data_IF_627702797423
#
_entry.id   IF_627702797423
#
_cell.length_a   1.000
_cell.length_b   1.000
_cell.length_c   1.000
_cell.angle_alpha   90.00
_cell.angle_beta   90.00
_cell.angle_gamma   90.00
#
_symmetry.space_group_name_H-M   'P 1'
#
loop_
_entity.id
_entity.type
_entity.pdbx_description
1 polymer ?
#
# COMPACT_ATOMS: atom_id res chain seq x y z
N UNK A 1 2.39 -11.07 -50.50
CA UNK A 1 1.43 -11.31 -48.91
C UNK A 1 2.56 -9.99 -47.62
N UNK A 2 1.60 -9.49 -47.38
CA UNK A 2 2.04 -8.50 -46.04
C UNK A 2 2.41 -9.22 -45.29
N UNK A 3 3.34 -9.68 -44.24
CA UNK A 3 3.83 -9.64 -43.20
C UNK A 3 2.94 -8.53 -42.44
N UNK A 4 1.80 -8.30 -41.73
CA UNK A 4 1.33 -7.92 -40.52
C UNK A 4 2.01 -8.41 -39.55
N UNK A 5 3.14 -7.71 -39.38
CA UNK A 5 3.83 -7.79 -37.94
C UNK A 5 2.35 -7.46 -36.65
N UNK A 6 1.77 -8.67 -36.60
CA UNK A 6 1.35 -8.45 -35.08
C UNK A 6 1.98 -7.89 -33.86
N UNK A 7 1.99 -7.06 -33.78
CA UNK A 7 2.99 -6.09 -32.72
C UNK A 7 1.97 -7.16 -31.25
N UNK A 8 2.74 -7.73 -31.13
CA UNK A 8 2.54 -8.64 -29.62
C UNK A 8 2.65 -8.18 -28.38
N UNK A 9 1.60 -8.20 -27.56
CA UNK A 9 1.94 -7.37 -26.34
C UNK A 9 3.48 -8.00 -25.82
N UNK A 10 3.99 -7.15 -25.28
CA UNK A 10 5.42 -7.38 -25.02
C UNK A 10 4.92 -8.67 -23.55
N UNK A 11 4.05 -8.16 -22.84
CA UNK A 11 3.42 -9.28 -21.41
C UNK A 11 3.67 -10.84 -22.16
N UNK A 12 3.38 -11.19 -23.23
CA UNK A 12 2.80 -12.10 -23.62
C UNK A 12 4.18 -12.96 -24.19
N UNK A 13 5.54 -11.96 -24.67
CA UNK A 13 6.48 -12.44 -25.26
C UNK A 13 7.80 -12.10 -24.82
N UNK A 14 8.13 -11.40 -24.13
CA UNK A 14 9.52 -11.02 -23.53
C UNK A 14 9.76 -12.06 -22.21
N UNK A 15 11.19 -12.53 -22.38
CA UNK A 15 11.79 -13.19 -20.98
C UNK A 15 10.96 -12.63 -19.95
N UNK A 16 10.11 -13.33 -18.60
CA UNK A 16 9.61 -13.43 -17.57
C UNK A 16 11.06 -11.98 -16.70
N UNK A 17 12.40 -12.79 -16.77
CA UNK A 17 13.03 -12.22 -15.38
C UNK A 17 12.74 -10.65 -15.77
N UNK A 18 13.53 -10.20 -17.04
CA UNK A 18 14.04 -9.33 -17.64
C UNK A 18 12.70 -8.13 -17.71
N UNK A 19 11.01 -8.77 -18.03
CA UNK A 19 9.60 -8.19 -17.61
C UNK A 19 9.42 -7.79 -16.38
N UNK A 20 9.99 -8.67 -15.13
CA UNK A 20 9.40 -8.43 -13.73
C UNK A 20 10.39 -7.56 -13.40
N UNK A 21 11.72 -7.22 -13.35
CA UNK A 21 12.66 -5.95 -13.28
C UNK A 21 12.14 -5.17 -13.87
N UNK A 22 11.84 -4.99 -15.02
CA UNK A 22 11.30 -3.93 -15.87
C UNK A 22 9.90 -3.02 -14.97
N UNK A 23 9.48 -4.15 -14.36
CA UNK A 23 7.88 -3.60 -13.46
C UNK A 23 8.27 -3.57 -12.06
N UNK A 24 8.89 -4.27 -11.64
CA UNK A 24 8.93 -4.19 -10.02
C UNK A 24 9.97 -3.04 -9.88
N UNK A 25 11.07 -2.81 -10.64
CA UNK A 25 11.61 -1.82 -10.28
C UNK A 25 11.01 -0.19 -10.31
N UNK A 26 10.30 -0.09 -10.85
CA UNK A 26 9.72 1.20 -11.08
C UNK A 26 8.58 1.72 -10.09
N UNK A 27 8.28 0.11 -9.67
CA UNK A 27 6.81 0.07 -8.55
C UNK A 27 7.56 0.40 -7.12
N UNK A 28 8.84 -0.23 -6.95
CA UNK A 28 9.32 -0.26 -5.62
C UNK A 28 10.11 1.08 -5.84
N UNK A 29 10.49 1.82 -6.51
CA UNK A 29 10.97 3.25 -6.32
C UNK A 29 9.70 4.36 -5.64
N UNK A 30 8.67 3.81 -6.81
CA UNK A 30 7.50 4.67 -6.19
C UNK A 30 6.80 4.56 -4.88
N UNK A 31 7.10 3.32 -4.12
CA UNK A 31 6.76 3.07 -2.95
C UNK A 31 7.51 3.76 -2.16
N UNK A 32 8.64 3.37 -2.27
CA UNK A 32 10.11 4.22 -1.35
C UNK A 32 9.41 5.58 -1.43
N UNK A 33 9.79 6.31 -2.22
CA UNK A 33 9.05 7.65 -2.59
C UNK A 33 8.31 7.94 -1.58
N UNK A 34 6.79 7.56 -1.82
CA UNK A 34 5.74 7.51 -1.20
C UNK A 34 5.65 7.11 0.51
N UNK A 35 6.83 6.56 0.95
CA UNK A 35 7.25 6.35 2.15
C UNK A 35 8.05 7.57 3.02
N UNK A 36 9.52 8.05 1.68
CA UNK A 36 10.03 9.27 1.97
C UNK A 36 9.13 10.64 2.11
N UNK A 37 8.35 10.92 0.95
CA UNK A 37 7.62 11.90 1.13
C UNK A 37 6.82 12.51 2.64
N UNK A 38 6.16 11.32 2.78
CA UNK A 38 5.47 11.78 4.04
C UNK A 38 6.29 11.57 5.41
N UNK A 39 7.56 11.29 5.33
CA UNK A 39 8.84 11.43 6.46
C UNK A 39 9.45 13.07 6.19
N UNK A 40 9.54 13.60 5.52
CA UNK A 40 9.22 14.70 4.52
C UNK A 40 8.83 15.76 5.20
N UNK A 41 7.45 15.64 5.16
CA UNK A 41 5.85 16.24 5.08
C UNK A 41 5.87 16.23 6.70
N UNK A 42 6.29 15.39 7.72
CA UNK A 42 6.26 15.60 8.80
C UNK A 42 6.75 15.97 9.56
N UNK A 43 8.39 16.24 8.92
CA UNK A 43 9.48 16.79 9.16
C UNK A 43 9.27 18.38 9.19
N UNK A 44 8.93 19.39 8.29
CA UNK A 44 8.60 20.27 7.48
C UNK A 44 8.00 20.75 8.99
N UNK A 45 6.51 19.72 9.25
CA UNK A 45 5.53 20.22 9.76
C UNK A 45 5.80 20.43 11.14
N UNK A 46 6.57 19.40 11.67
CA UNK A 46 6.81 18.72 12.96
C UNK A 46 8.23 20.24 13.61
N UNK A 47 8.81 20.87 12.72
CA UNK A 47 9.95 21.75 12.70
C UNK A 47 9.26 23.41 12.66
N UNK A 48 7.94 23.39 12.27
CA UNK A 48 7.80 24.84 12.34
C UNK A 48 6.32 25.37 13.11
N UNK A 49 5.89 23.90 12.97
CA UNK A 49 4.54 23.76 13.27
C UNK A 49 4.25 23.33 15.11
N UNK A 50 5.50 22.42 15.35
CA UNK A 50 5.49 21.71 16.41
C UNK A 50 4.69 20.52 16.48
N UNK A 51 4.43 19.82 17.49
CA UNK A 51 3.90 18.40 18.04
C UNK A 51 2.89 18.60 17.96
N UNK A 52 1.86 19.52 18.18
CA UNK A 52 0.32 20.00 17.94
C UNK A 52 0.17 19.20 16.55
N UNK A 53 1.20 20.35 15.55
CA UNK A 53 0.89 20.07 14.18
C UNK A 53 0.96 18.34 13.58
N UNK A 54 1.94 17.58 14.31
CA UNK A 54 2.09 16.41 13.78
C UNK A 54 1.06 15.31 14.37
N UNK A 55 0.73 15.66 16.05
CA UNK A 55 -0.71 15.02 16.28
C UNK A 55 -1.72 15.65 14.84
N UNK A 56 -1.99 16.29 14.58
CA UNK A 56 -3.06 16.51 13.88
C UNK A 56 -2.99 15.45 12.59
N UNK A 57 -1.87 15.76 11.61
CA UNK A 57 -1.99 14.68 10.84
C UNK A 57 -2.35 13.80 11.15
N UNK A 58 -1.51 12.91 12.44
CA UNK A 58 -1.64 11.38 12.81
C UNK A 58 -3.30 11.12 13.34
N UNK A 59 -4.12 12.57 13.69
CA UNK A 59 -5.38 12.12 13.38
C UNK A 59 -6.76 12.01 12.08
N UNK A 60 -5.52 12.52 10.90
CA UNK A 60 -6.32 12.67 9.84
C UNK A 60 -5.92 11.06 9.40
N UNK A 61 -5.00 10.49 9.84
CA UNK A 61 -4.98 8.94 9.18
C UNK A 61 -5.69 8.35 8.78
N UNK A 62 -6.33 7.79 9.62
CA UNK A 62 -7.87 7.09 8.72
C UNK A 62 -8.72 7.56 7.71
N UNK A 63 -8.73 9.22 7.50
CA UNK A 63 -9.01 8.99 6.00
C UNK A 63 -7.83 8.79 4.90
N UNK A 64 -6.91 8.88 5.21
CA UNK A 64 -5.94 8.70 4.51
C UNK A 64 -5.85 7.59 3.57
N UNK A 65 -6.03 6.15 4.90
CA UNK A 65 -5.80 4.80 4.55
C UNK A 65 -7.41 4.46 3.64
N UNK A 66 -8.30 5.39 4.20
CA UNK A 66 -9.65 5.40 3.15
C UNK A 66 -9.30 5.79 1.72
N UNK A 67 -8.58 6.74 1.69
CA UNK A 67 -8.05 6.69 0.48
C UNK A 67 -7.20 5.71 -0.47
N UNK A 68 -6.34 5.06 0.03
CA UNK A 68 -5.66 4.09 -0.43
C UNK A 68 -6.29 2.46 -0.15
N UNK A 69 -7.00 2.48 0.26
CA UNK A 69 -8.47 1.41 0.17
C UNK A 69 -8.79 1.39 -1.02
N UNK A 70 -9.59 2.43 -1.38
CA UNK A 70 -10.48 2.99 -2.71
C UNK A 70 -9.63 2.84 -3.91
N UNK A 71 -8.77 3.67 -3.74
CA UNK A 71 -6.86 3.05 -4.56
C UNK A 71 -6.74 2.01 -5.00
N UNK A 72 -6.40 1.24 -4.30
CA UNK A 72 -6.32 -0.18 -4.49
C UNK A 72 -7.26 -1.06 -4.70
N UNK A 73 -8.67 -0.53 -4.48
CA UNK A 73 -10.15 -0.96 -4.87
C UNK A 73 -10.01 -1.03 -6.21
N UNK A 74 -10.06 -0.64 -6.63
CA UNK A 74 -10.31 0.05 -8.26
C UNK A 74 -9.31 0.08 -9.19
N UNK A 75 -8.18 0.88 -8.79
CA UNK A 75 -6.80 0.43 -9.48
C UNK A 75 -6.14 -1.04 -9.70
N UNK A 76 -5.81 -1.54 -8.48
CA UNK A 76 -5.79 -3.25 -8.66
C UNK A 76 -6.27 -4.30 -9.33
N UNK A 77 -8.02 -3.96 -8.69
CA UNK A 77 -9.12 -4.85 -9.28
C UNK A 77 -8.89 -4.19 -10.90
N UNK A 78 -8.77 -3.09 -11.43
CA UNK A 78 -9.11 -2.76 -12.65
C UNK A 78 -8.22 -3.27 -13.60
N UNK A 79 -7.22 -3.05 -13.01
CA UNK A 79 -5.18 -3.63 -13.47
C UNK A 79 -5.69 -4.85 -13.93
N UNK A 80 -5.98 -5.76 -13.13
CA UNK A 80 -6.45 -6.99 -13.03
C UNK A 80 -7.27 -7.65 -14.22
N UNK A 81 -8.65 -7.10 -14.20
CA UNK A 81 -9.70 -7.16 -14.87
C UNK A 81 -9.25 -7.03 -16.34
N UNK A 82 -8.48 -5.73 -16.45
CA UNK A 82 -7.90 -5.03 -17.59
C UNK A 82 -7.11 -6.18 -18.36
N UNK A 83 -6.10 -6.23 -17.53
CA UNK A 83 -4.60 -7.50 -18.42
C UNK A 83 -5.41 -8.96 -18.35
N UNK A 84 -6.20 -10.04 -17.60
CA UNK A 84 -6.90 -10.77 -17.84
C UNK A 84 -7.55 -10.71 -19.15
N UNK A 85 -8.11 -9.90 -19.28
CA UNK A 85 -9.62 -9.37 -20.79
C UNK A 85 -8.70 -9.28 -21.76
N UNK A 86 -7.17 -8.58 -21.51
CA UNK A 86 -6.40 -8.83 -22.48
C UNK A 86 -5.43 -9.68 -23.15
N UNK A 87 -5.29 -10.49 -22.26
CA UNK A 87 -4.98 -12.01 -22.29
C UNK A 87 -5.85 -13.07 -22.69
N UNK A 88 -6.72 -12.86 -22.76
CA UNK A 88 -8.20 -13.32 -23.60
C UNK A 88 -8.10 -13.16 -25.01
N UNK A 89 -7.57 -11.87 -25.68
CA UNK A 89 -8.00 -11.38 -26.11
C UNK A 89 -9.22 -10.41 -26.50
N UNK A 90 -9.95 -10.48 -25.61
CA UNK A 90 -11.11 -9.38 -25.04
C UNK A 90 -11.01 -7.94 -25.38
N UNK A 91 -9.89 -7.60 -26.27
CA UNK A 91 -9.59 -6.64 -26.26
C UNK A 91 -10.68 -5.20 -26.31
N UNK A 92 -11.59 -5.29 -26.58
CA UNK A 92 -12.81 -4.17 -26.41
C UNK A 92 -13.45 -4.02 -25.02
N UNK A 93 -13.89 -5.15 -24.56
CA UNK A 93 -13.85 -5.25 -23.11
C UNK A 93 -12.71 -4.48 -22.60
N UNK A 94 -11.55 -5.33 -22.34
CA UNK A 94 -10.21 -4.85 -21.75
C UNK A 94 -10.57 -2.89 -21.20
N UNK A 95 -11.08 -2.01 -22.53
CA UNK A 95 -10.71 -0.99 -22.18
C UNK A 95 -11.71 -0.42 -21.43
N UNK A 96 -13.01 -1.11 -21.13
CA UNK A 96 -14.08 -0.65 -20.26
C UNK A 96 -13.40 -0.71 -18.28
N UNK A 97 -12.85 -2.04 -18.38
CA UNK A 97 -12.27 -2.12 -17.08
C UNK A 97 -11.49 -0.45 -16.67
N UNK A 98 -10.63 -0.35 -17.11
CA UNK A 98 -9.85 1.35 -17.29
C UNK A 98 -11.05 2.48 -17.17
N UNK A 99 -11.77 2.84 -17.69
CA UNK A 99 -12.56 4.00 -17.74
C UNK A 99 -13.46 3.34 -16.55
N UNK A 100 -13.87 2.39 -16.56
CA UNK A 100 -14.79 1.96 -15.18
C UNK A 100 -14.20 2.63 -14.13
N UNK A 101 -12.91 2.01 -14.02
CA UNK A 101 -12.01 2.24 -12.53
C UNK A 101 -11.37 3.71 -12.45
N UNK A 102 -11.54 4.51 -13.33
CA UNK A 102 -11.02 5.60 -13.26
C UNK A 102 -12.15 6.61 -13.37
N UNK A 103 -13.44 6.29 -13.32
CA UNK A 103 -14.62 7.14 -12.85
C UNK A 103 -14.71 6.76 -11.67
N UNK A 104 -14.94 5.50 -11.15
CA UNK A 104 -15.00 4.52 -9.88
C UNK A 104 -14.45 5.38 -8.58
N UNK A 105 -13.25 5.69 -8.99
CA UNK A 105 -11.93 6.17 -8.37
C UNK A 105 -11.73 7.55 -7.76
N UNK A 106 -11.98 8.40 -9.07
CA UNK A 106 -12.61 9.81 -8.74
C UNK A 106 -13.87 10.34 -8.08
N UNK A 107 -14.91 9.58 -8.42
CA UNK A 107 -16.15 9.37 -7.76
C UNK A 107 -16.48 9.04 -6.73
N UNK A 108 -16.17 7.90 -6.04
CA UNK A 108 -15.69 7.66 -4.76
C UNK A 108 -14.79 8.63 -3.98
N UNK A 109 -13.76 9.12 -4.53
CA UNK A 109 -12.81 10.39 -3.96
C UNK A 109 -13.83 11.63 -3.10
N UNK A 110 -14.52 12.07 -4.17
CA UNK A 110 -15.69 13.28 -4.64
C UNK A 110 -16.51 12.37 -3.11
N UNK A 111 -17.06 11.72 -3.29
CA UNK A 111 -17.84 11.06 -1.98
C UNK A 111 -17.30 10.65 -0.74
N UNK A 112 -16.06 10.80 -0.45
CA UNK A 112 -15.03 10.57 0.39
C UNK A 112 -14.63 12.47 1.07
N UNK A 113 -14.52 13.43 -0.26
CA UNK A 113 -14.87 14.03 0.42
C UNK A 113 -15.77 14.99 0.88
N UNK A 114 -16.60 14.59 0.39
CA UNK A 114 -18.52 15.22 0.69
C UNK A 114 -18.59 15.12 2.10
N UNK A 115 -18.52 13.79 2.50
CA UNK A 115 -18.37 13.17 4.28
C UNK A 115 -17.67 13.69 4.80
N UNK A 116 -16.58 14.18 4.15
CA UNK A 116 -14.97 14.43 5.23
C UNK A 116 -15.68 15.89 5.88
N UNK A 117 -15.72 16.87 4.55
CA UNK A 117 -16.23 18.09 5.32
C UNK A 117 -17.69 18.42 5.84
N UNK A 118 -18.31 17.64 4.96
CA UNK A 118 -20.10 17.81 5.93
C UNK A 118 -19.57 17.39 7.49
N UNK A 119 -19.08 16.33 7.76
CA UNK A 119 -18.91 15.63 9.37
C UNK A 119 -17.74 15.84 9.37
N UNK A 120 -16.59 17.10 9.42
CA UNK A 120 -15.54 16.95 9.61
C UNK A 120 -15.08 17.20 11.22
N UNK A 121 -15.75 17.92 11.82
CA UNK A 121 -15.40 17.49 13.76
C UNK A 121 -15.84 16.80 13.91
N UNK A 122 -16.88 16.03 13.94
CA UNK A 122 -17.68 14.96 14.00
C UNK A 122 -16.58 13.77 13.97
N UNK A 123 -15.98 13.68 12.76
CA UNK A 123 -15.37 12.54 12.14
C UNK A 123 -13.85 12.83 12.98
N UNK A 124 -13.27 13.97 13.38
CA UNK A 124 -11.80 14.13 14.06
C UNK A 124 -12.06 13.91 15.63
N UNK A 125 -12.83 14.18 16.20
CA UNK A 125 -13.47 14.38 17.14
C UNK A 125 -13.58 12.82 17.66
N UNK A 126 -14.54 11.78 16.81
CA UNK A 126 -14.16 10.16 16.05
C UNK A 126 -13.08 9.63 16.68
N UNK A 127 -12.17 10.27 15.60
CA UNK A 127 -10.67 9.72 15.46
C UNK A 127 -9.93 9.78 16.51
N UNK A 128 -10.77 10.58 17.87
CA UNK A 128 -9.64 10.61 18.74
C UNK A 128 -9.04 11.89 19.40
N UNK A 129 -9.55 13.27 17.97
CA UNK A 129 -9.26 14.38 17.88
C UNK A 129 -9.00 15.04 19.90
N UNK A 130 -7.78 15.68 20.58
CA UNK A 130 -7.93 16.19 22.08
C UNK A 130 -8.32 17.63 21.36
N UNK A 131 -9.02 18.45 22.50
CA UNK A 131 -9.66 19.63 22.38
C UNK A 131 -8.79 20.49 21.87
N UNK A 132 -6.97 20.23 22.47
CA UNK A 132 -5.85 21.21 22.09
C UNK A 132 -5.49 20.82 20.43
N UNK A 133 -5.44 19.77 19.71
CA UNK A 133 -5.18 19.46 18.87
C UNK A 133 -6.22 19.51 17.81
N UNK A 134 -7.71 20.09 18.18
CA UNK A 134 -8.70 19.56 16.82
C UNK A 134 -9.17 20.91 16.37
N UNK A 135 -8.59 22.24 16.12
CA UNK A 135 -8.43 23.26 15.62
C UNK A 135 -6.76 22.82 14.37
N UNK A 136 -5.78 22.33 14.57
CA UNK A 136 -5.15 22.48 13.63
C UNK A 136 -5.52 21.55 12.62
N UNK A 137 -6.14 20.14 14.05
CA UNK A 137 -6.87 18.72 12.45
C UNK A 137 -7.79 19.24 11.71
N UNK A 138 -8.19 19.87 12.04
CA UNK A 138 -9.81 20.78 10.71
C UNK A 138 -9.14 21.47 10.29
N UNK A 139 -8.65 21.97 10.00
CA UNK A 139 -7.61 23.43 9.09
C UNK A 139 -6.62 22.04 8.43
N UNK A 140 -6.31 21.07 8.85
CA UNK A 140 -5.48 20.63 7.82
C UNK A 140 -6.23 19.45 7.36
N UNK A 141 -7.17 18.84 7.83
CA UNK A 141 -7.89 17.77 7.34
C UNK A 141 -9.10 18.47 6.26
N UNK A 142 -9.49 19.30 6.68
CA UNK A 142 -10.65 20.58 6.20
C UNK A 142 -9.93 20.85 4.48
N UNK A 143 -8.90 21.30 4.18
CA UNK A 143 -7.61 21.47 2.97
C UNK A 143 -7.45 20.47 2.41
N UNK A 144 -6.92 19.25 3.05
CA UNK A 144 -6.62 18.14 2.52
C UNK A 144 -8.20 17.18 1.96
N UNK A 145 -8.94 17.14 2.39
CA UNK A 145 -9.82 16.28 2.06
C UNK A 145 -10.20 17.14 0.76
N UNK A 146 -10.40 18.11 -0.32
CA UNK A 146 -10.76 18.63 -1.28
C UNK A 146 -9.64 17.78 -2.17
N UNK A 147 -8.38 16.90 -1.67
CA UNK A 147 -7.07 16.64 -2.33
C UNK A 147 -7.65 15.06 -2.62
N UNK A 148 -8.71 14.48 -2.17
CA UNK A 148 -8.70 12.90 -1.94
C UNK A 148 -9.16 12.46 -3.10
N UNK A 149 -9.93 13.30 -4.13
CA UNK A 149 -10.32 12.91 -5.46
C UNK A 149 -8.96 12.29 -6.25
N UNK A 150 -8.52 13.50 -6.56
CA UNK A 150 -6.98 13.54 -6.74
C UNK A 150 -6.13 12.42 -6.33
N UNK A 151 -5.90 12.22 -5.27
CA UNK A 151 -5.15 11.14 -4.41
C UNK A 151 -5.52 10.15 -4.75
N UNK A 152 -6.90 9.71 -4.76
CA UNK A 152 -7.56 8.40 -5.16
C UNK A 152 -7.39 8.32 -6.68
N UNK A 153 -7.53 8.75 -7.79
CA UNK A 153 -7.17 8.82 -8.93
C UNK A 153 -6.14 8.51 -9.55
N UNK A 154 -4.89 9.57 -8.64
CA UNK A 154 -3.32 9.04 -9.42
C UNK A 154 -3.09 7.90 -8.38
N UNK A 155 -3.11 7.54 -7.56
CA UNK A 155 -2.62 6.43 -6.93
C UNK A 155 -3.33 4.94 -7.78
N UNK A 156 -4.94 5.03 -7.58
CA UNK A 156 -5.42 3.92 -8.39
C UNK A 156 -4.78 4.14 -9.71
N UNK A 157 -4.78 5.30 -10.46
CA UNK A 157 -4.61 4.83 -11.98
C UNK A 157 -3.52 4.56 -12.08
N UNK A 158 -2.56 5.08 -11.43
CA UNK A 158 -0.98 4.08 -11.21
C UNK A 158 -0.70 3.10 -11.85
N UNK A 159 -2.13 1.96 -11.17
CA UNK A 159 -2.11 0.88 -11.16
C UNK A 159 -2.45 0.23 -12.75
N UNK A 160 -3.74 1.12 -13.31
CA UNK A 160 -4.19 1.34 -14.50
C UNK A 160 -3.41 1.57 -15.56
N UNK A 161 -2.02 2.22 -15.62
CA UNK A 161 -0.86 2.65 -16.43
C UNK A 161 -0.02 1.63 -16.43
N UNK A 162 0.15 1.32 -15.09
CA UNK A 162 0.86 -0.30 -15.17
C UNK A 162 0.63 -1.05 -15.45
N UNK A 163 -0.57 -1.17 -16.11
CA UNK A 163 -1.11 -2.59 -16.57
C UNK A 163 -1.39 -2.22 -18.10
N UNK A 164 -1.57 -1.27 -18.32
CA UNK A 164 -1.28 -1.09 -19.83
C UNK A 164 0.48 -1.38 -20.69
N UNK A 165 1.05 -1.33 -19.51
CA UNK A 165 3.00 -1.41 -20.06
C UNK A 165 3.30 -0.65 -19.43
N UNK A 166 3.12 0.61 -19.06
CA UNK A 166 4.14 1.77 -18.87
C UNK A 166 4.37 2.36 -17.51
N UNK A 167 5.25 0.87 -16.67
CA UNK A 167 5.47 1.30 -15.27
C UNK A 167 6.11 2.58 -14.75
N UNK A 168 7.12 3.03 -15.74
CA UNK A 168 8.18 4.13 -15.32
C UNK A 168 7.25 5.67 -15.54
N UNK A 169 6.42 4.87 -16.38
CA UNK A 169 5.20 6.41 -16.21
C UNK A 169 4.59 6.54 -15.03
N UNK A 170 3.77 5.51 -14.92
CA UNK A 170 3.26 5.19 -13.52
C UNK A 170 4.39 6.35 -12.12
N UNK A 171 5.41 5.54 -12.24
CA UNK A 171 6.31 5.70 -11.22
C UNK A 171 6.40 7.52 -11.45
N UNK A 172 6.48 8.02 -13.09
CA UNK A 172 6.79 9.23 -12.76
C UNK A 172 5.55 10.02 -12.04
N UNK A 173 4.49 9.88 -12.12
CA UNK A 173 3.23 10.58 -12.06
C UNK A 173 3.21 11.16 -10.65
N UNK A 174 3.89 9.75 -9.92
CA UNK A 174 3.58 9.78 -8.18
C UNK A 174 5.18 10.38 -7.72
N UNK A 175 6.32 10.42 -8.37
CA UNK A 175 7.18 10.81 -8.11
C UNK A 175 6.65 12.38 -8.19
N UNK A 176 6.83 13.08 -9.68
CA UNK A 176 6.30 14.62 -9.51
C UNK A 176 5.53 15.15 -8.60
N UNK A 177 4.16 14.59 -7.80
CA UNK A 177 3.40 14.91 -6.57
C UNK A 177 4.46 15.28 -5.66
N UNK A 178 4.77 14.09 -5.57
CA UNK A 178 5.77 14.09 -3.89
C UNK A 178 7.13 15.09 -4.31
N UNK A 179 7.51 15.28 -5.59
CA UNK A 179 9.04 16.19 -5.28
C UNK A 179 8.23 17.82 -5.27
N UNK A 180 7.15 17.84 -6.00
CA UNK A 180 6.22 19.11 -5.72
C UNK A 180 5.74 19.83 -4.43
N UNK A 181 5.00 18.56 -4.06
CA UNK A 181 4.76 18.87 -2.34
C UNK A 181 6.18 18.97 -1.55
N UNK A 182 7.40 18.33 -1.81
CA UNK A 182 8.09 18.83 -0.89
C UNK A 182 9.04 20.08 -1.20
N UNK A 183 8.59 20.44 -2.28
CA UNK A 183 9.02 22.03 -2.04
C UNK A 183 8.41 22.95 -1.86
N UNK A 184 6.92 22.87 -2.34
CA UNK A 184 5.52 23.63 -1.75
C UNK A 184 5.87 23.84 -0.09
N UNK A 185 6.56 22.84 0.60
CA UNK A 185 6.04 22.37 1.80
C UNK A 185 7.30 23.24 2.20
N UNK A 186 8.42 23.19 1.91
CA UNK A 186 9.57 24.48 2.59
C UNK A 186 9.49 25.28 1.89
N UNK A 187 8.82 26.08 0.96
CA UNK A 187 8.18 27.55 0.77
C UNK A 187 7.53 27.93 1.87
N UNK A 188 6.24 26.67 1.96
CA UNK A 188 4.80 27.46 2.13
C UNK A 188 4.88 27.21 3.56
N UNK A 189 5.13 26.65 3.99
CA UNK A 189 5.55 25.91 6.02
C UNK A 189 6.88 26.65 6.24
N UNK A 190 8.03 26.37 5.58
CA UNK A 190 9.21 27.40 6.10
C UNK A 190 9.47 28.67 5.95
N UNK A 191 9.28 29.19 4.44
CA UNK A 191 9.95 30.61 4.48
C UNK A 191 8.33 31.48 4.74
N UNK A 192 7.21 30.79 4.08
CA UNK A 192 6.01 31.66 4.17
C UNK A 192 5.10 31.68 5.21
N UNK A 193 5.53 30.98 6.73
CA UNK A 193 5.28 30.72 7.80
C UNK A 193 3.26 30.17 8.03
N UNK A 194 2.94 29.68 6.90
CA UNK A 194 1.48 29.67 6.58
C UNK A 194 0.87 28.31 7.54
N UNK A 195 1.79 28.02 8.59
CA UNK A 195 1.31 26.84 9.43
C UNK A 195 0.94 25.25 8.85
N UNK A 196 -0.28 24.81 9.28
CA UNK A 196 -0.58 24.01 9.33
C UNK A 196 -1.48 23.97 7.99
N UNK A 197 -2.01 25.62 6.93
CA UNK A 197 -2.57 25.29 6.31
C UNK A 197 -1.67 25.45 4.57
N UNK A 198 -0.66 25.77 5.04
CA UNK A 198 0.71 25.68 4.16
C UNK A 198 0.89 24.67 3.59
N UNK A 199 0.64 23.50 4.97
CA UNK A 199 1.14 21.82 4.51
C UNK A 199 0.11 21.19 3.67
N UNK A 200 -1.50 21.21 4.24
CA UNK A 200 -2.46 21.28 3.24
C UNK A 200 -2.51 21.39 2.05
N UNK A 201 -2.21 23.14 1.92
CA UNK A 201 -2.18 23.51 0.22
C UNK A 201 -1.42 22.78 -0.74
N UNK A 202 0.03 22.61 0.07
CA UNK A 202 1.30 22.32 -0.73
C UNK A 202 0.79 20.60 -0.99
N UNK A 203 0.34 19.78 -0.38
CA UNK A 203 0.16 18.23 -0.35
C UNK A 203 -1.10 18.58 -1.28
N UNK A 204 -2.09 19.45 -1.36
CA UNK A 204 -3.26 19.12 -2.32
C UNK A 204 -2.78 19.94 -3.86
N UNK A 205 -1.58 20.67 -3.99
CA UNK A 205 -1.14 21.28 -5.12
C UNK A 205 -0.73 19.99 -6.14
N UNK A 206 0.18 19.33 -4.94
CA UNK A 206 1.23 17.78 -5.57
C UNK A 206 -0.13 16.56 -5.89
N UNK A 207 -1.57 16.52 -4.89
CA UNK A 207 -1.69 15.66 -6.14
C UNK A 207 -2.72 16.03 -6.95
N UNK A 208 -2.66 17.27 -7.42
CA UNK A 208 -3.87 18.07 -8.46
C UNK A 208 -2.94 17.60 -9.08
N UNK A 209 -1.59 18.30 -9.34
CA UNK A 209 -0.33 18.15 -10.19
C UNK A 209 -0.58 16.59 -10.97
N UNK A 210 -0.05 15.63 -10.13
CA UNK A 210 0.12 14.11 -10.32
C UNK A 210 -0.94 13.56 -11.14
N UNK A 211 -2.67 13.95 -10.56
CA UNK A 211 -4.19 13.53 -11.58
C UNK A 211 -3.71 14.58 -12.47
N UNK A 212 -3.67 15.14 -13.10
CA UNK A 212 -3.24 15.92 -14.27
C UNK A 212 -2.53 15.00 -15.42
N UNK A 213 -1.54 14.74 -15.29
CA UNK A 213 -0.04 13.67 -15.36
C UNK A 213 -1.02 12.25 -15.74
N UNK A 214 -1.76 11.76 -14.69
CA UNK A 214 -2.43 10.77 -14.62
C UNK A 214 -3.65 10.28 -15.64
N UNK A 215 -4.26 11.57 -15.71
CA UNK A 215 -5.60 11.97 -16.73
C UNK A 215 -4.83 11.96 -17.95
N UNK A 216 -3.79 12.72 -18.08
CA UNK A 216 -3.19 13.10 -19.82
C UNK A 216 -2.87 11.07 -20.03
N UNK A 217 -2.20 10.98 -19.40
CA UNK A 217 -1.59 9.52 -20.16
C UNK A 217 -2.77 8.44 -20.09
N UNK A 218 -3.67 8.14 -19.26
CA UNK A 218 -4.67 7.85 -19.46
C UNK A 218 -5.78 7.66 -20.45
N UNK A 219 -5.90 9.03 -21.04
CA UNK A 219 -6.32 9.11 -22.39
C UNK A 219 -5.41 9.03 -23.77
N UNK A 220 -4.14 9.16 -23.37
CA UNK A 220 -2.74 8.29 -24.32
C UNK A 220 -2.71 6.77 -24.20
N UNK A 221 -3.47 6.01 -23.62
CA UNK A 221 -3.28 4.87 -23.48
C UNK A 221 -2.33 3.69 -24.64
N UNK A 222 -1.26 3.16 -24.41
CA UNK A 222 -0.22 2.45 -24.91
C UNK A 222 -0.60 1.22 -25.91
N UNK A 223 -2.10 0.68 -25.10
CA UNK A 223 -2.25 -0.52 -26.07
C UNK A 223 -3.73 -0.20 -26.27
N UNK A 224 -4.51 0.44 -26.04
CA UNK A 224 -5.61 0.94 -26.19
C UNK A 224 -6.31 1.88 -26.08
N UNK A 225 -7.28 2.52 -26.94
CA UNK A 225 -7.61 3.83 -26.55
C UNK A 225 -9.00 4.06 -26.10
N UNK A 226 -8.85 4.88 -24.92
CA UNK A 226 -9.99 5.31 -23.97
C UNK A 226 -10.80 6.35 -24.69
N UNK A 227 -12.34 6.00 -24.80
CA UNK A 227 -13.59 7.06 -25.35
C UNK A 227 -14.33 7.12 -24.26
N UNK A 228 -15.54 8.66 -24.30
CA UNK A 228 -16.44 8.72 -23.80
C UNK A 228 -17.53 7.48 -23.34
N UNK A 229 -17.39 6.71 -24.28
CA UNK A 229 -18.68 5.45 -24.08
C UNK A 229 -17.97 4.53 -23.16
N UNK A 230 -16.72 4.37 -22.68
CA UNK A 230 -16.02 3.47 -21.77
C UNK A 230 -15.74 4.14 -20.30
N UNK A 231 -16.34 5.19 -20.68
CA UNK A 231 -16.51 6.26 -18.77
C UNK A 231 -17.76 5.79 -18.48
N UNK A 232 -18.82 5.38 -19.12
CA UNK A 232 -20.00 4.69 -18.91
C UNK A 232 -19.82 3.69 -18.06
N UNK A 233 -20.36 3.78 -16.52
CA UNK A 233 -20.74 3.09 -15.48
C UNK A 233 -21.50 1.81 -16.41
N UNK A 234 -20.83 0.64 -15.61
CA UNK A 234 -20.96 -0.62 -15.69
C UNK A 234 -21.45 -1.77 -14.64
N UNK A 235 -22.62 -1.91 -14.76
CA UNK A 235 -22.48 -3.04 -13.12
C UNK A 235 -22.12 -4.06 -13.00
N UNK A 236 -21.49 -4.42 -14.32
CA UNK A 236 -20.96 -5.93 -14.13
C UNK A 236 -19.45 -6.23 -14.68
N UNK A 237 -18.63 -4.80 -15.24
CA UNK A 237 -17.17 -4.31 -14.91
C UNK A 237 -17.03 -3.76 -14.20
N UNK A 238 -17.94 -2.78 -13.24
CA UNK A 238 -17.63 -2.68 -11.79
C UNK A 238 -17.46 -3.78 -10.19
N UNK A 239 -18.39 -4.71 -10.34
CA UNK A 239 -18.67 -5.90 -9.48
C UNK A 239 -17.39 -6.72 -9.98
N UNK A 240 -16.57 -6.82 -11.25
CA UNK A 240 -15.50 -7.40 -11.07
C UNK A 240 -14.66 -6.95 -10.80
N UNK A 241 -14.42 -5.59 -11.09
CA UNK A 241 -13.21 -4.94 -10.48
C UNK A 241 -13.43 -4.65 -9.36
N UNK A 242 -14.04 -4.38 -8.08
CA UNK A 242 -14.54 -4.50 -7.02
C UNK A 242 -14.03 -5.77 -6.44
N UNK A 243 -14.33 -7.06 -7.15
CA UNK A 243 -14.23 -8.50 -6.25
C UNK A 243 -12.33 -9.23 -6.57
N UNK A 244 -12.00 -8.01 -6.98
CA UNK A 244 -10.58 -8.72 -7.59
C UNK A 244 -9.73 -7.43 -6.81
N UNK A 245 -10.49 -6.21 -6.58
CA UNK A 245 -9.82 -5.37 -5.74
C UNK A 245 -9.88 -5.49 -4.05
N UNK A 246 -11.03 -6.08 -3.88
CA UNK A 246 -11.29 -6.58 -2.53
C UNK A 246 -10.12 -6.72 -1.50
N UNK A 247 -9.04 -7.68 -1.90
CA UNK A 247 -7.94 -8.49 -1.14
C UNK A 247 -7.35 -7.22 -0.62
N UNK A 248 -6.68 -6.43 -1.83
CA UNK A 248 -5.37 -5.55 -0.89
C UNK A 248 -6.51 -4.08 -0.10
N UNK A 249 -7.86 -3.65 -0.85
CA UNK A 249 -8.60 -2.81 0.02
C UNK A 249 -9.01 -3.26 1.38
N UNK A 250 -9.30 -4.98 1.71
CA UNK A 250 -9.60 -5.41 2.74
C UNK A 250 -7.97 -5.56 3.82
N UNK A 251 -7.33 -5.42 2.95
CA UNK A 251 -6.04 -5.74 3.77
C UNK A 251 -5.66 -4.15 4.45
N UNK A 252 -5.92 -3.17 3.54
CA UNK A 252 -5.05 -1.71 3.90
C UNK A 252 -6.30 -1.30 5.07
N UNK A 253 -7.59 -1.99 4.99
CA UNK A 253 -8.49 -1.49 6.23
C UNK A 253 -8.18 -2.25 7.69
N UNK A 254 -7.84 -3.59 7.28
CA UNK A 254 -7.48 -4.51 8.45
C UNK A 254 -6.18 -3.90 8.98
N UNK A 255 -5.01 -3.81 8.07
CA UNK A 255 -3.79 -2.71 9.46
C UNK A 255 -4.49 -1.46 9.97
N UNK A 256 -4.89 -0.90 9.10
CA UNK A 256 -5.38 0.07 9.83
C UNK A 256 -6.35 -0.33 11.47
N UNK A 257 -7.22 -1.07 11.67
CA UNK A 257 -7.29 -1.67 12.71
C UNK A 257 -6.75 -2.40 13.57
N UNK A 258 -5.82 -3.17 13.11
CA UNK A 258 -4.64 -3.64 14.09
C UNK A 258 -3.70 -2.48 14.60
N UNK A 259 -2.85 -1.28 13.74
CA UNK A 259 -2.30 -0.67 14.30
C UNK A 259 -2.73 0.16 15.44
N UNK A 260 -4.48 0.17 15.40
CA UNK A 260 -5.13 0.89 16.60
C UNK A 260 -4.88 0.21 17.57
N UNK A 261 -5.37 -1.20 17.46
CA UNK A 261 -5.13 -1.88 18.60
C UNK A 261 -3.59 -2.22 19.26
N UNK A 262 -2.59 -2.40 18.04
CA UNK A 262 -1.55 -2.55 18.47
C UNK A 262 -0.95 -1.47 19.63
N UNK A 263 -1.36 0.14 18.99
CA UNK A 263 -0.99 1.02 20.17
C UNK A 263 -1.80 1.05 21.50
N UNK A 264 -3.16 0.91 21.23
CA UNK A 264 -3.66 0.37 22.51
C UNK A 264 -2.91 -0.03 23.37
N UNK A 265 -2.63 -2.11 22.71
CA UNK A 265 -2.37 -2.22 23.83
C UNK A 265 -0.55 -1.85 24.24
N UNK A 266 -0.38 -1.69 23.77
CA UNK A 266 1.16 -1.34 23.97
C UNK A 266 1.00 0.02 25.07
N UNK A 267 0.56 0.80 25.02
CA UNK A 267 0.19 1.53 25.52
C UNK A 267 -0.48 1.17 26.86
N UNK A 268 -1.44 0.13 26.83
CA UNK A 268 -1.76 -0.25 28.38
C UNK A 268 -0.88 -1.24 29.20
N UNK A 269 -0.07 -2.40 28.40
CA UNK A 269 0.62 -3.08 28.71
C UNK A 269 2.02 -2.36 29.17
N UNK A 270 2.17 -1.77 28.04
CA UNK A 270 3.51 -0.69 28.62
C UNK A 270 3.24 -0.08 30.22
N UNK A 271 2.35 0.76 30.15
CA UNK A 271 1.98 1.15 31.74
C UNK A 271 2.30 0.23 32.57
N UNK A 272 2.03 -0.75 32.87
CA UNK A 272 2.40 -2.08 33.68
C UNK A 272 2.83 -2.66 33.85
N UNK A 273 4.22 -2.38 33.13
CA UNK A 273 6.03 -2.71 32.90
C UNK A 273 6.62 -2.12 33.26
N UNK A 274 7.92 -2.09 33.46
CA UNK A 274 9.22 -1.86 33.79
C UNK A 274 9.38 -0.72 32.65
N UNK A 275 8.81 -0.40 31.55
CA UNK A 275 8.85 0.46 30.57
C UNK A 275 8.23 1.68 30.45
N UNK A 276 6.86 1.25 30.95
CA UNK A 276 6.51 2.51 31.21
C UNK A 276 5.12 2.74 30.20
N UNK A 277 4.73 4.12 29.88
CA UNK A 277 3.64 3.88 28.29
C UNK A 277 4.35 4.56 27.37
N UNK A 278 5.73 5.54 27.55
CA UNK A 278 6.03 6.12 26.26
C UNK A 278 6.94 4.97 25.70
N UNK A 279 7.88 4.48 26.25
CA UNK A 279 9.14 3.40 26.02
C UNK A 279 8.34 2.42 24.60
N UNK A 280 7.42 1.70 24.89
CA UNK A 280 6.97 0.85 24.39
C UNK A 280 6.74 1.37 22.93
N UNK A 281 5.73 2.43 22.92
CA UNK A 281 4.88 2.88 21.43
C UNK A 281 5.85 3.74 20.65
N UNK A 282 7.11 4.47 21.68
CA UNK A 282 8.19 5.05 20.59
C UNK A 282 8.73 4.13 19.85
N UNK A 283 9.54 2.90 20.63
CA UNK A 283 10.00 1.72 19.95
C UNK A 283 9.19 1.33 18.39
N UNK A 284 7.91 0.54 19.06
CA UNK A 284 6.90 0.44 17.93
C UNK A 284 7.03 1.35 16.65
N UNK A 285 6.92 2.85 17.03
CA UNK A 285 6.97 3.76 16.03
C UNK A 285 8.02 3.12 15.03
N UNK A 286 9.43 3.14 15.50
CA UNK A 286 10.72 3.02 14.74
C UNK A 286 9.94 1.70 13.68
N UNK A 287 9.77 0.99 14.61
CA UNK A 287 9.87 -0.80 13.89
C UNK A 287 9.09 -0.48 13.29
N UNK A 288 7.72 0.13 13.05
CA UNK A 288 6.77 0.09 12.13
C UNK A 288 7.25 0.94 10.97
N UNK A 289 8.30 2.01 11.02
CA UNK A 289 8.32 2.72 9.67
C UNK A 289 9.92 1.84 9.07
N UNK A 290 10.51 1.25 9.87
CA UNK A 290 11.80 0.32 9.06
C UNK A 290 10.71 -1.09 8.65
N UNK A 291 9.68 -1.64 8.98
CA UNK A 291 9.32 -2.37 8.89
C UNK A 291 8.54 -2.17 7.14
N UNK A 292 7.93 -1.10 7.11
CA UNK A 292 7.58 -0.45 6.33
C UNK A 292 8.23 0.03 5.02
N UNK A 293 9.38 0.53 5.30
CA UNK A 293 10.50 0.14 4.09
C UNK A 293 10.77 -1.09 3.51
N UNK A 294 10.63 -2.51 4.50
CA UNK A 294 10.55 -3.58 3.98
C UNK A 294 9.59 -3.65 2.75
N UNK A 295 8.38 -3.33 4.02
CA UNK A 295 7.07 -4.03 3.09
C UNK A 295 6.79 -3.86 1.57
N UNK A 296 7.72 -2.03 1.68
CA UNK A 296 7.38 -1.08 0.40
C UNK A 296 8.56 -2.35 -0.63
N UNK A 297 9.43 -2.53 -0.79
CA UNK A 297 10.48 -3.94 -1.00
C UNK A 297 9.39 -4.72 -2.24
N UNK A 298 8.83 -5.52 -0.98
CA UNK A 298 8.06 -6.84 -1.14
C UNK A 298 7.03 -6.43 -1.86
N UNK A 299 5.82 -5.30 -1.47
CA UNK A 299 4.98 -5.17 -1.77
C UNK A 299 4.99 -4.22 -3.63
N UNK A 300 6.30 -3.62 -4.07
CA UNK A 300 7.22 -3.56 -5.41
C UNK A 300 7.02 -4.49 -6.18
N UNK A 301 7.56 -5.71 -5.67
CA UNK A 301 7.78 -6.90 -6.46
C UNK A 301 6.52 -7.33 -7.24
N UNK A 302 5.70 -7.42 -6.07
CA UNK A 302 4.17 -7.82 -6.20
C UNK A 302 3.43 -6.95 -6.77
N UNK A 303 3.21 -5.61 -6.99
CA UNK A 303 2.55 -5.04 -8.24
C UNK A 303 3.42 -5.23 -9.31
N UNK A 304 4.83 -5.11 -9.48
CA UNK A 304 5.59 -5.97 -10.82
C UNK A 304 5.39 -6.91 -11.64
N UNK A 305 4.63 -7.87 -10.47
CA UNK A 305 4.47 -9.57 -11.07
C UNK A 305 3.05 -9.33 -11.34
N UNK A 306 1.98 -8.64 -11.06
CA UNK A 306 0.35 -8.66 -11.43
C UNK A 306 0.37 -8.09 -12.83
N UNK A 307 0.81 -7.54 -13.95
CA UNK A 307 0.44 -7.12 -15.37
C UNK A 307 1.06 -8.67 -15.44
N UNK A 308 1.86 -9.31 -15.27
CA UNK A 308 2.30 -10.49 -16.36
C UNK A 308 2.05 -11.63 -16.03
N UNK A 309 1.00 -11.90 -14.65
CA UNK A 309 0.71 -12.78 -14.27
C UNK A 309 -0.73 -13.17 -14.68
N UNK A 310 -1.43 -11.78 -15.11
CA UNK A 310 -2.70 -11.72 -15.32
C UNK A 310 -2.81 -12.18 -16.97
N UNK A 311 -1.79 -10.92 -17.69
CA UNK A 311 -1.73 -11.03 -19.19
C UNK A 311 -1.50 -12.62 -19.42
N UNK A 312 -0.62 -13.00 -18.48
CA UNK A 312 -0.35 -14.42 -19.25
C UNK A 312 -0.99 -15.74 -18.99
N UNK A 313 -1.96 -15.64 -17.65
CA UNK A 313 -2.97 -16.49 -17.18
C UNK A 313 -4.36 -16.05 -18.21
N UNK A 314 -4.68 -14.85 -18.57
CA UNK A 314 -5.99 -14.76 -19.71
C UNK A 314 -5.49 -15.53 -20.55
N UNK A 315 -3.91 -15.13 -21.19
CA UNK A 315 -3.59 -15.56 -22.35
C UNK A 315 -3.27 -17.38 -22.75
N UNK A 316 -3.95 -17.90 -21.83
CA UNK A 316 -3.25 -19.60 -21.17
C UNK A 316 -2.03 -19.69 -21.29
N UNK A 317 -1.30 -19.23 -20.97
CA UNK A 317 0.40 -19.21 -20.83
C UNK A 317 1.37 -19.88 -19.00
N UNK A 318 -0.10 -20.58 -18.77
CA UNK A 318 0.52 -20.97 -17.39
C UNK A 318 1.95 -21.11 -17.02
N UNK A 319 2.86 -22.02 -18.02
CA UNK A 319 4.11 -21.85 -17.52
C UNK A 319 4.73 -21.13 -17.27
N UNK A 320 4.08 -19.81 -18.05
CA UNK A 320 5.51 -18.63 -17.86
C UNK A 320 4.39 -17.77 -16.57
N UNK A 321 3.28 -18.23 -16.03
CA UNK A 321 2.46 -17.33 -14.97
C UNK A 321 3.38 -18.29 -13.79
N UNK A 322 3.81 -19.80 -14.01
CA UNK A 322 4.06 -20.06 -12.66
C UNK A 322 5.32 -19.39 -12.90
N UNK A 323 6.30 -19.58 -13.84
CA UNK A 323 7.83 -19.18 -13.94
C UNK A 323 7.93 -17.74 -13.16
N UNK A 324 6.74 -16.68 -13.40
CA UNK A 324 6.92 -15.37 -12.89
C UNK A 324 6.50 -15.28 -11.24
N UNK A 325 5.64 -16.14 -10.86
CA UNK A 325 5.47 -16.38 -9.99
C UNK A 325 6.83 -16.79 -8.83
N UNK A 326 7.69 -17.63 -9.09
CA UNK A 326 8.27 -18.15 -8.97
C UNK A 326 9.84 -17.29 -8.41
N UNK A 327 9.98 -16.71 -9.69
CA UNK A 327 10.92 -15.59 -9.88
C UNK A 327 10.71 -14.27 -8.91
N UNK A 328 9.27 -14.42 -8.55
CA UNK A 328 8.97 -12.91 -7.92
C UNK A 328 9.53 -13.31 -6.55
N UNK A 329 8.64 -14.63 -6.07
CA UNK A 329 9.06 -15.67 -4.84
C UNK A 329 10.69 -15.39 -4.40
N UNK A 330 11.39 -15.55 -5.40
CA UNK A 330 12.71 -15.56 -5.32
C UNK A 330 13.37 -14.40 -4.93
N UNK A 331 13.05 -13.27 -5.56
CA UNK A 331 13.62 -11.95 -5.34
C UNK A 331 12.67 -11.63 -4.01
N UNK A 332 11.74 -11.76 -3.86
CA UNK A 332 11.05 -11.38 -2.65
C UNK A 332 12.07 -12.35 -1.18
N UNK A 333 11.85 -13.43 -1.34
CA UNK A 333 13.36 -13.85 -0.68
C UNK A 333 14.46 -13.46 -0.06
N UNK A 334 14.92 -13.31 -1.08
CA UNK A 334 16.30 -12.71 -1.31
C UNK A 334 16.23 -11.55 -0.06
N UNK A 335 15.23 -10.56 -0.38
CA UNK A 335 15.37 -9.12 -0.10
C UNK A 335 14.56 -9.87 1.68
N UNK A 336 13.80 -10.65 2.07
CA UNK A 336 13.38 -10.88 3.29
C UNK A 336 14.88 -11.44 3.85
N UNK A 337 15.56 -12.14 3.47
CA UNK A 337 16.52 -12.98 4.34
C UNK A 337 17.92 -11.75 4.79
N UNK A 338 17.85 -10.79 3.79
CA UNK A 338 18.86 -9.79 3.77
C UNK A 338 18.04 -8.93 5.22
N UNK A 339 16.55 -8.04 5.17
CA UNK A 339 15.82 -7.70 6.36
C UNK A 339 16.06 -8.25 7.68
N UNK A 340 15.60 -9.81 7.49
CA UNK A 340 15.94 -10.61 8.49
C UNK A 340 17.16 -10.71 9.45
N UNK A 341 18.01 -10.46 8.47
CA UNK A 341 19.45 -10.67 9.01
C UNK A 341 19.86 -9.78 9.50
N UNK A 342 19.49 -8.26 8.95
CA UNK A 342 19.21 -6.84 9.45
C UNK A 342 18.89 -7.28 11.26
N UNK A 343 17.68 -7.32 11.02
CA UNK A 343 16.53 -7.21 12.23
C UNK A 343 17.09 -8.27 13.33
N UNK A 344 18.27 -9.26 13.07
CA UNK A 344 18.31 -9.83 14.40
C UNK A 344 19.93 -9.87 14.78
N UNK A 345 20.87 -9.39 13.81
CA UNK A 345 22.15 -9.12 14.34
C UNK A 345 22.61 -7.93 14.49
N UNK A 346 21.76 -6.71 13.89
CA UNK A 346 22.01 -5.16 13.40
C UNK A 346 21.04 -4.45 14.51
N UNK A 347 20.24 -4.92 15.08
CA UNK A 347 18.96 -3.82 15.42
C UNK A 347 19.29 -2.63 16.38
N UNK A 348 20.76 -2.56 17.48
CA UNK A 348 21.12 -1.69 18.00
C UNK A 348 20.96 -0.21 16.95
N UNK A 349 22.07 -0.53 16.25
CA UNK A 349 22.75 0.47 14.95
C UNK A 349 21.31 0.77 13.98
N UNK A 350 20.18 0.57 14.10
CA UNK A 350 19.20 0.70 13.16
C UNK A 350 18.18 1.57 14.00
N UNK A 351 17.91 1.13 15.04
CA UNK A 351 17.68 2.10 16.00
C UNK A 351 18.63 3.84 16.13
N UNK A 352 19.73 3.37 16.40
CA UNK A 352 20.42 4.51 16.66
C UNK A 352 20.10 5.48 15.15
N UNK A 353 20.02 4.95 14.61
CA UNK A 353 19.60 6.27 13.50
C UNK A 353 18.38 7.16 13.81
N UNK A 354 17.37 6.66 14.61
CA UNK A 354 16.10 7.18 15.21
C UNK A 354 16.65 8.42 15.92
N UNK A 355 17.43 8.12 16.48
CA UNK A 355 17.78 9.04 18.05
C UNK A 355 18.63 8.48 19.23
N UNK A 356 19.15 8.90 20.02
CA UNK A 356 19.43 8.01 21.41
C UNK A 356 18.21 8.09 22.30
N UNK A 357 18.23 7.08 23.49
CA UNK A 357 17.18 6.99 24.32
C UNK A 357 18.18 6.30 25.83
N UNK A 358 17.41 6.02 26.94
CA UNK A 358 18.14 5.84 27.82
C UNK A 358 18.14 3.82 27.32
N UNK A 359 18.38 2.93 28.42
CA UNK A 359 19.41 1.97 28.15
C UNK A 359 17.84 0.92 28.21
N UNK A 360 16.97 1.32 28.91
CA UNK A 360 15.52 0.69 28.75
C UNK A 360 14.77 0.74 27.56
N UNK A 361 15.20 2.15 26.99
CA UNK A 361 14.48 1.81 25.78
C UNK A 361 15.30 1.24 24.51
N UNK A 362 16.73 1.26 24.61
CA UNK A 362 17.56 0.09 23.78
C UNK A 362 17.08 -1.08 23.92
N UNK A 363 16.96 -1.78 25.18
CA UNK A 363 16.92 -3.21 25.93
C UNK A 363 15.51 -3.41 24.72
N UNK A 364 14.36 -2.50 25.13
CA UNK A 364 12.94 -2.89 24.51
C UNK A 364 12.93 -3.01 23.53
N UNK A 365 13.33 -1.99 22.93
CA UNK A 365 13.56 -1.61 20.97
C UNK A 365 14.52 -2.67 20.50
N UNK A 366 15.43 -3.62 20.84
CA UNK A 366 15.78 -4.53 20.90
C UNK A 366 15.39 -5.79 20.77
N UNK A 367 14.66 -6.24 21.50
CA UNK A 367 13.83 -7.33 21.95
C UNK A 367 12.66 -7.47 21.43
N UNK A 368 12.29 -6.30 21.02
CA UNK A 368 11.15 -6.20 20.03
C UNK A 368 11.24 -6.43 18.48
N UNK A 369 12.14 -5.77 17.76
CA UNK A 369 13.36 -5.98 16.86
C UNK A 369 13.38 -7.59 16.46
N UNK A 370 14.33 -8.39 17.93
CA UNK A 370 14.26 -9.40 17.56
C UNK A 370 12.94 -9.97 17.25
N UNK A 371 11.94 -10.21 18.43
CA UNK A 371 10.87 -11.04 18.49
C UNK A 371 10.01 -10.73 17.55
N UNK A 372 9.20 -9.72 17.84
CA UNK A 372 8.50 -9.03 16.59
C UNK A 372 8.38 -9.66 15.31
N UNK A 373 9.48 -8.93 14.64
CA UNK A 373 10.22 -9.49 13.87
C UNK A 373 10.59 -10.69 13.12
N UNK A 374 10.92 -11.96 13.92
CA UNK A 374 11.59 -12.79 13.91
C UNK A 374 11.13 -13.81 12.50
N UNK A 375 9.70 -13.89 11.45
CA UNK A 375 9.64 -14.53 10.52
C UNK A 375 9.42 -13.49 9.31
N UNK A 376 10.68 -12.59 9.81
CA UNK A 376 10.57 -11.72 8.28
C UNK A 376 10.92 -12.40 7.16
N UNK A 377 11.85 -13.47 7.25
CA UNK A 377 12.08 -14.07 6.22
C UNK A 377 11.29 -14.82 5.41
N UNK A 378 10.20 -14.95 6.43
CA UNK A 378 8.91 -15.69 5.09
C UNK A 378 7.29 -14.69 5.04
N UNK A 379 7.77 -13.25 5.54
CA UNK A 379 6.65 -12.10 5.29
C UNK A 379 6.46 -11.95 4.11
N UNK A 380 7.28 -12.40 3.17
CA UNK A 380 6.98 -11.61 1.07
C UNK A 380 6.20 -12.69 0.97
N UNK A 381 5.60 -14.27 1.50
CA UNK A 381 4.72 -15.20 0.85
C UNK A 381 3.71 -14.88 1.08
N UNK A 382 2.86 -13.88 1.62
CA UNK A 382 1.78 -13.08 1.99
C UNK A 382 1.52 -12.25 0.95
N UNK A 383 2.00 -11.13 0.82
CA UNK A 383 1.19 -10.09 -0.46
C UNK A 383 1.92 -10.14 -1.69
N UNK A 384 3.02 -11.00 -1.63
CA UNK A 384 2.79 -11.57 -3.41
C UNK A 384 1.67 -12.53 -3.60
N UNK A 385 1.84 -13.79 -2.57
CA UNK A 385 0.82 -14.57 -3.17
C UNK A 385 -0.78 -14.31 -3.10
N UNK A 386 -1.15 -13.37 -2.05
CA UNK A 386 -2.25 -12.37 -2.44
C UNK A 386 -2.87 -12.23 -3.42
N UNK A 387 -1.96 -10.98 -4.20
CA UNK A 387 -2.16 -10.33 -4.85
C UNK A 387 -1.35 -11.19 -5.98
N UNK A 388 -1.11 -12.20 -6.27
CA UNK A 388 -1.29 -13.48 -7.31
C UNK A 388 -2.53 -14.13 -7.55
N UNK A 389 -3.29 -14.31 -6.80
CA UNK A 389 -4.41 -14.80 -6.61
C UNK A 389 -5.33 -13.82 -7.25
N UNK A 390 -5.20 -12.55 -7.02
CA UNK A 390 -6.35 -11.52 -7.63
C UNK A 390 -6.02 -11.33 -8.67
N UNK A 391 -4.61 -11.70 -9.21
CA UNK A 391 -4.14 -11.31 -10.81
C UNK A 391 -4.71 -12.28 -11.74
N UNK A 392 -4.50 -13.79 -11.32
CA UNK A 392 -5.01 -15.03 -12.10
C UNK A 392 -6.70 -14.84 -12.05
N UNK A 393 -7.14 -13.85 -11.24
CA UNK A 393 -8.55 -13.71 -11.44
C UNK A 393 -9.92 -14.71 -10.06
N UNK A 394 -9.00 -15.06 -9.26
CA UNK A 394 -9.38 -16.17 -8.29
C UNK A 394 -9.49 -14.72 -6.61
N UNK A 395 -10.49 -13.49 -6.76
CA UNK A 395 -10.11 -13.05 -5.58
C UNK A 395 -10.96 -13.69 -4.06
N UNK A 396 -11.51 -14.50 -4.01
CA UNK A 396 -11.64 -15.46 -3.17
C UNK A 396 -10.73 -16.06 -2.47
N UNK A 397 -9.68 -16.22 -3.11
CA UNK A 397 -8.44 -16.97 -2.57
C UNK A 397 -7.76 -15.79 -2.24
N UNK A 398 -7.39 -14.72 -2.91
CA UNK A 398 -6.73 -13.58 -2.00
C UNK A 398 -7.28 -13.04 -1.39
N UNK A 399 -8.52 -12.97 -1.14
CA UNK A 399 -9.17 -11.75 -0.02
C UNK A 399 -9.35 -12.50 1.43
N UNK A 400 -9.14 -14.32 1.18
CA UNK A 400 -9.03 -14.68 2.50
C UNK A 400 -7.94 -14.78 2.97
N UNK A 401 -6.62 -14.97 1.90
CA UNK A 401 -5.09 -14.97 2.14
C UNK A 401 -4.52 -13.57 2.28
N UNK A 402 -5.41 -12.22 2.25
CA UNK A 402 -5.21 -10.61 2.61
C UNK A 402 -5.65 -10.81 3.98
N UNK A 403 -6.76 -11.36 4.55
CA UNK A 403 -7.38 -11.41 6.15
C UNK A 403 -6.51 -12.43 6.85
N UNK A 404 -5.46 -13.48 6.81
CA UNK A 404 -5.12 -14.36 7.57
C UNK A 404 -4.13 -13.63 8.16
N UNK A 405 -3.40 -13.07 7.66
CA UNK A 405 -2.21 -12.12 8.24
C UNK A 405 -2.75 -11.40 9.44
N UNK A 406 -3.95 -10.02 9.45
CA UNK A 406 -3.57 -9.22 10.08
C UNK A 406 -5.00 -9.40 10.56
N UNK A 407 -6.17 -10.04 10.20
CA UNK A 407 -7.57 -10.40 10.79
C UNK A 407 -7.65 -11.50 11.57
N UNK A 408 -7.28 -12.80 11.05
CA UNK A 408 -7.53 -13.89 11.73
C UNK A 408 -6.30 -14.29 12.14
N UNK A 409 -5.24 -14.11 12.49
CA UNK A 409 -4.12 -14.68 12.94
C UNK A 409 -3.89 -13.30 14.06
N UNK A 410 -3.15 -12.03 13.74
CA UNK A 410 -2.31 -11.37 14.12
C UNK A 410 -3.23 -10.39 15.98
N UNK A 411 -4.65 -9.98 15.07
CA UNK A 411 -5.51 -9.40 15.65
C UNK A 411 -5.94 -9.98 16.75
N UNK A 412 -6.49 -11.48 16.96
CA UNK A 412 -7.05 -12.42 17.94
C UNK A 412 -5.76 -12.62 19.06
N UNK A 413 -4.14 -12.79 18.47
CA UNK A 413 -2.56 -12.89 19.06
C UNK A 413 -2.81 -11.71 19.85
N UNK A 414 -2.92 -10.38 19.51
CA UNK A 414 -2.61 -9.07 20.15
C UNK A 414 -3.26 -8.66 21.04
N UNK A 415 -4.64 -9.52 21.25
CA UNK A 415 -5.51 -9.03 22.21
C UNK A 415 -5.59 -9.99 23.18
N UNK A 416 -5.35 -11.38 23.17
CA UNK A 416 -5.39 -12.92 23.54
C UNK A 416 -4.01 -12.92 24.58
N UNK A 417 -2.85 -13.02 23.59
CA UNK A 417 -1.60 -13.29 24.08
C UNK A 417 -0.86 -12.16 25.34
N UNK A 418 -1.07 -10.94 25.31
CA UNK A 418 -1.41 -10.12 26.51
C UNK A 418 -1.68 -10.06 27.86
N UNK A 419 -2.75 -10.97 27.80
CA UNK A 419 -3.60 -11.34 28.65
C UNK A 419 -2.90 -12.51 29.97
N UNK A 420 -2.09 -12.76 28.90
CA UNK A 420 -1.31 -14.14 29.74
C UNK A 420 0.32 -13.37 29.65
N UNK A 421 1.16 -12.96 29.55
CA UNK A 421 2.23 -12.43 29.04
C UNK A 421 2.62 -10.82 29.22
N UNK A 422 1.80 -10.23 29.65
CA UNK A 422 1.52 -8.81 29.54
C UNK A 422 2.29 -8.24 27.93
N UNK A 423 2.90 -7.58 28.48
CA UNK A 423 4.08 -6.62 27.02
C UNK A 423 4.53 -7.63 26.12
N UNK A 424 4.89 -8.60 26.65
CA UNK A 424 6.09 -9.73 25.73
C UNK A 424 5.06 -10.41 24.71
N UNK A 425 3.54 -10.85 25.40
CA UNK A 425 2.57 -11.06 24.80
C UNK A 425 2.68 -10.39 23.43
N UNK A 426 2.33 -8.90 23.24
CA UNK A 426 2.85 -8.37 21.80
C UNK A 426 3.27 -8.37 21.09
N UNK A 427 5.19 -8.73 21.81
CA UNK A 427 6.07 -8.82 20.67
C UNK A 427 5.52 -10.26 20.26
N UNK A 428 5.34 -11.42 21.05
CA UNK A 428 5.41 -12.88 20.46
C UNK A 428 3.89 -13.24 19.18
N UNK A 429 3.15 -12.21 19.32
CA UNK A 429 1.77 -11.72 18.09
C UNK A 429 1.94 -11.89 16.48
N UNK A 430 3.38 -11.20 17.36
CA UNK A 430 4.27 -10.98 15.40
C UNK A 430 4.41 -11.54 14.61
N UNK A 431 5.56 -12.65 15.05
CA UNK A 431 6.26 -13.74 14.59
C UNK A 431 5.16 -14.91 14.60
N UNK A 432 4.47 -15.36 15.46
CA UNK A 432 3.26 -16.11 15.40
C UNK A 432 1.88 -15.77 14.09
N UNK A 433 1.37 -14.95 14.14
CA UNK A 433 0.93 -14.28 12.97
C UNK A 433 1.85 -14.32 11.82
N UNK A 434 2.70 -13.88 11.47
CA UNK A 434 3.28 -13.75 10.20
C UNK A 434 3.99 -16.09 9.65
N UNK A 435 4.28 -16.47 10.88
CA UNK A 435 4.22 -18.11 10.54
C UNK A 435 3.46 -18.45 10.18
N UNK A 436 2.20 -18.23 10.35
CA UNK A 436 0.79 -18.88 10.02
C UNK A 436 0.43 -18.69 8.57
N UNK A 437 0.64 -17.11 8.59
CA UNK A 437 0.21 -16.63 7.45
C UNK A 437 1.38 -16.88 6.17
N UNK A 438 2.17 -17.31 6.00
CA UNK A 438 3.37 -17.47 5.29
C UNK A 438 2.88 -18.86 5.27
N UNK A 439 2.61 -19.98 6.38
CA UNK A 439 2.70 -21.26 5.88
C UNK A 439 1.61 -21.49 5.03
N UNK A 440 0.24 -20.72 5.83
CA UNK A 440 -1.03 -20.94 4.64
C UNK A 440 -0.61 -20.49 3.41
N UNK A 441 -0.07 -19.36 3.18
CA UNK A 441 0.36 -18.93 1.76
C UNK A 441 1.08 -20.16 0.60
N UNK A 442 2.27 -20.55 1.74
CA UNK A 442 2.59 -21.41 0.81
C UNK A 442 1.64 -22.71 0.58
N UNK A 443 0.86 -23.40 1.50
CA UNK A 443 0.18 -24.08 1.16
C UNK A 443 -0.83 -24.10 -0.04
N UNK A 444 -1.48 -22.35 0.01
CA UNK A 444 -2.52 -22.14 -1.09
C UNK A 444 -2.04 -22.48 -2.38
N UNK A 445 -0.83 -21.87 -2.57
CA UNK A 445 -0.08 -21.69 -3.97
C UNK A 445 0.21 -23.36 -4.48
N UNK A 446 0.96 -23.38 -3.49
CA UNK A 446 1.87 -25.07 -3.99
C UNK A 446 0.08 -26.02 -4.25
N UNK A 447 -1.03 -25.89 -3.98
CA UNK A 447 -2.29 -26.52 -3.91
C UNK A 447 -2.57 -26.24 -5.33
N UNK A 448 -2.31 -24.33 -5.69
CA UNK A 448 -3.18 -24.02 -6.97
C UNK A 448 -1.84 -24.06 -8.36
N UNK A 449 -0.58 -24.62 -7.95
CA UNK A 449 0.18 -25.02 -9.24
C UNK A 449 0.00 -26.90 -9.26
N UNK A 450 -0.81 -27.81 -8.68
CA UNK A 450 -1.59 -28.61 -8.95
C UNK A 450 -2.18 -29.35 -9.46
N UNK A 451 -3.12 -28.22 -10.31
CA UNK A 451 -4.49 -27.87 -10.72
C UNK A 451 -4.18 -28.36 -12.14
N UNK A 452 -5.29 -28.82 -13.04
CA UNK A 452 -5.04 -29.05 -14.60
C UNK A 452 -4.07 -28.07 -15.37
N UNK A 453 -4.45 -26.55 -14.53
CA UNK A 453 -4.25 -25.96 -15.59
C UNK A 453 -2.54 -25.05 -15.68
N UNK A 454 -1.86 -25.85 -14.51
CA UNK A 454 -0.54 -25.82 -14.19
C UNK A 454 0.40 -26.94 -13.80
N UNK A 455 -0.32 -28.50 -13.99
CA UNK A 455 -0.09 -29.04 -14.49
C UNK A 455 0.61 -30.05 -16.27
#
# INVERSE_FOLDING_TARGET
>A
MNTQTTNENPLGSQPVKKLLMQFAIPSIVAMLVSSLYNIVDQFFIGRNVGELGNAATNISFPLSISCIAIALLFGIGGASAFNLAMGKGEKEKAVYYIGNSAVMLFGCGVILTTITLLFLEPLLRFFGSPDNVLSYAKTYTGIVAIGFPFLILTTGSGHLIRADGRPKISMICNLTGAVINTILDALFVSVLQMGMAGAAIATVIGQVISAGLVIWFLSHCKTVTIRKKHLRISRSIIARVSSLGTAPCSNQLAMMIVQIIMNKSLKYYGSLSIYGEAIPIACAGIITKVNQVFLSLIIGISQGLQPITSYNYGAGKYKRVKSAYLFASTCGFVIALIAFLLFQFVPRQIISIFGNGSESYFQFSISYFRIFLFFTFINFMQPITSNFFTSIGKPKKGTFLSLTRQILFLLPLLIILPLFMGIDGIMYSGPIADGLAGAVAIFMVWNEFRTKPFR
#
